data_IF_549419435854
#
_entry.id   IF_549419435854
#
_cell.length_a   1.000
_cell.length_b   1.000
_cell.length_c   1.000
_cell.angle_alpha   90.00
_cell.angle_beta   90.00
_cell.angle_gamma   90.00
#
_symmetry.space_group_name_H-M   'P 1'
#
loop_
_entity.id
_entity.type
_entity.pdbx_description
1 polymer ?
#
# COMPACT_ATOMS: atom_id res chain seq x y z
N UNK A 1 -7.16 -1.88 -18.43
CA UNK A 1 -6.93 -2.13 -17.24
C UNK A 1 -5.56 -1.72 -16.75
N UNK A 2 -5.42 -1.12 -15.95
CA UNK A 2 -4.35 -0.88 -14.94
C UNK A 2 -4.02 -2.32 -14.17
N UNK A 3 -2.72 -2.43 -14.23
CA UNK A 3 -2.01 -3.75 -13.20
C UNK A 3 -2.37 -3.78 -11.92
N UNK A 4 -2.13 -2.45 -11.69
CA UNK A 4 -1.57 -1.91 -9.89
C UNK A 4 -2.99 -1.44 -9.62
N UNK A 5 -2.91 -2.10 -7.96
CA UNK A 5 -4.11 -1.90 -7.59
C UNK A 5 -4.13 -0.31 -6.63
N UNK A 6 -2.50 -0.21 -5.76
CA UNK A 6 -2.29 0.59 -4.82
C UNK A 6 -0.82 0.63 -5.09
N UNK A 7 -0.57 1.64 -4.26
CA UNK A 7 1.41 1.77 -4.43
C UNK A 7 1.92 1.72 -2.52
N UNK A 8 2.90 1.46 -2.35
CA UNK A 8 3.56 1.41 -0.83
C UNK A 8 5.01 1.98 -0.98
N UNK A 9 5.45 2.25 -0.27
CA UNK A 9 6.78 2.63 -0.10
C UNK A 9 7.81 1.64 -0.22
N UNK A 10 8.72 1.43 -1.31
CA UNK A 10 9.62 0.95 -1.95
C UNK A 10 10.74 1.20 -2.43
N UNK A 11 11.46 2.24 -1.81
CA UNK A 11 12.79 3.12 -2.42
C UNK A 11 13.21 3.67 -1.12
N UNK A 12 14.88 3.61 -0.71
CA UNK A 12 15.30 3.70 0.25
C UNK A 12 14.52 3.05 1.09
N UNK A 13 14.16 1.85 1.08
CA UNK A 13 13.60 1.09 2.40
C UNK A 13 14.67 0.24 3.37
N UNK A 14 14.95 0.53 4.49
CA UNK A 14 16.14 -0.22 5.32
C UNK A 14 15.67 -1.51 5.76
N UNK A 15 16.46 -2.58 5.09
CA UNK A 15 15.44 -3.94 5.76
C UNK A 15 16.89 -4.70 5.90
N UNK A 16 16.48 -5.84 7.08
CA UNK A 16 18.03 -6.83 7.26
C UNK A 16 18.16 -7.41 6.58
N UNK A 17 19.45 -7.31 6.20
CA UNK A 17 20.65 -8.19 5.43
C UNK A 17 21.49 -9.45 5.81
N UNK A 18 21.98 -10.07 5.58
CA UNK A 18 23.16 -10.92 6.10
C UNK A 18 24.13 -10.76 6.98
N UNK A 19 24.81 -11.71 7.48
CA UNK A 19 26.10 -10.99 8.46
C UNK A 19 24.86 -10.03 9.55
N UNK A 20 24.02 -9.48 10.04
CA UNK A 20 23.59 -8.65 11.12
C UNK A 20 23.51 -7.59 10.59
N UNK A 21 23.90 -7.41 9.39
CA UNK A 21 23.38 -6.32 8.59
C UNK A 21 22.00 -5.73 8.23
N UNK A 22 21.74 -4.20 8.07
CA UNK A 22 20.79 -3.58 7.53
C UNK A 22 20.96 -2.76 6.22
N UNK A 23 20.66 -2.89 5.27
CA UNK A 23 20.76 -2.29 4.00
C UNK A 23 19.70 -1.30 3.50
N UNK A 24 19.72 -0.06 2.58
CA UNK A 24 18.97 0.44 2.09
C UNK A 24 18.60 -0.31 0.58
N UNK A 25 17.31 -0.36 0.51
CA UNK A 25 16.91 -1.68 -1.28
C UNK A 25 16.20 -0.92 -1.41
N UNK A 26 15.55 -1.24 -3.05
CA UNK A 26 14.75 -0.19 -3.90
C UNK A 26 14.07 -1.76 -4.32
N UNK A 27 12.62 -1.50 -4.53
CA UNK A 27 12.10 -2.13 -5.60
C UNK A 27 10.73 -2.41 -4.77
N UNK A 28 9.89 -3.14 -5.70
CA UNK A 28 8.70 -3.55 -5.40
C UNK A 28 8.19 -4.89 -4.65
N UNK A 29 9.50 -5.44 -4.68
CA UNK A 29 9.68 -6.65 -3.60
C UNK A 29 9.77 -5.98 -2.10
N UNK A 30 9.93 -4.90 -1.90
CA UNK A 30 10.11 -3.70 -0.87
C UNK A 30 8.95 -3.74 -0.67
N UNK A 31 8.02 -2.77 -1.59
CA UNK A 31 6.62 -2.75 -1.38
C UNK A 31 5.57 -3.56 -0.77
N UNK A 32 5.86 -4.80 -1.88
CA UNK A 32 4.85 -6.04 -1.35
C UNK A 32 4.60 -6.14 -0.15
N UNK A 33 6.01 -6.55 0.87
CA UNK A 33 5.84 -6.57 2.05
C UNK A 33 5.26 -5.31 3.16
N UNK A 34 5.43 -4.27 2.86
CA UNK A 34 4.61 -3.20 3.57
C UNK A 34 3.09 -3.14 3.23
N UNK A 35 2.61 -3.89 2.28
CA UNK A 35 1.57 -4.33 1.83
C UNK A 35 0.78 -5.19 3.14
N UNK A 36 1.53 -6.27 2.87
CA UNK A 36 1.42 -7.67 3.80
C UNK A 36 1.04 -7.53 4.72
N UNK A 37 1.99 -6.43 5.62
CA UNK A 37 2.33 -6.45 6.62
C UNK A 37 0.92 -5.80 7.22
N UNK A 38 0.50 -4.87 6.68
CA UNK A 38 -0.76 -4.07 6.73
C UNK A 38 -1.69 -4.87 7.11
N UNK A 39 -1.77 -5.95 5.95
CA UNK A 39 -3.27 -7.44 5.65
C UNK A 39 -2.97 -8.30 7.19
N UNK A 40 -1.73 -8.27 7.49
CA UNK A 40 -1.29 -9.13 8.51
C UNK A 40 -2.14 -8.80 10.25
N UNK A 41 -1.81 -7.03 10.15
CA UNK A 41 -2.10 -6.19 11.15
C UNK A 41 -3.52 -6.38 11.19
N UNK A 42 -3.88 -5.97 10.42
CA UNK A 42 -5.98 -6.04 10.06
C UNK A 42 -6.44 -7.56 10.86
N UNK A 43 -5.55 -8.57 10.39
CA UNK A 43 -5.90 -10.02 10.25
C UNK A 43 -5.76 -10.52 12.11
N UNK A 44 -4.75 -9.64 12.24
CA UNK A 44 -4.09 -9.81 14.36
C UNK A 44 -5.46 -9.49 15.42
N UNK A 45 -5.81 -8.06 14.42
CA UNK A 45 -6.50 -7.21 15.07
C UNK A 45 -8.53 -7.98 14.71
N UNK A 46 -8.64 -8.12 13.87
CA UNK A 46 -9.96 -8.43 13.31
C UNK A 46 -9.56 -9.86 12.57
N UNK A 47 -10.02 -11.34 13.63
CA UNK A 47 -9.61 -12.34 12.70
C UNK A 47 -10.25 -12.96 12.05
N UNK A 48 -11.89 -12.30 11.81
CA UNK A 48 -13.04 -12.93 11.25
C UNK A 48 -13.11 -12.41 9.80
N UNK A 49 -12.21 -11.28 9.48
CA UNK A 49 -12.25 -10.77 8.19
C UNK A 49 -11.50 -11.92 7.24
N UNK A 50 -12.49 -11.81 6.51
CA UNK A 50 -12.32 -12.75 5.13
C UNK A 50 -11.28 -11.73 3.59
N UNK A 51 -10.47 -12.41 3.50
CA UNK A 51 -9.90 -11.80 2.15
C UNK A 51 -9.98 -10.12 1.38
N UNK A 52 -11.55 -10.87 1.15
CA UNK A 52 -11.94 -9.69 0.18
C UNK A 52 -12.31 -8.05 0.56
N UNK A 53 -12.70 -8.41 2.67
CA UNK A 53 -12.90 -7.44 3.67
C UNK A 53 -11.45 -6.34 3.27
N UNK A 54 -10.41 -7.59 3.50
CA UNK A 54 -8.63 -6.74 4.20
C UNK A 54 -8.87 -6.14 2.87
N UNK A 55 -8.85 -6.91 1.58
CA UNK A 55 -8.17 -6.44 0.46
C UNK A 55 -8.98 -4.62 0.01
N UNK A 56 -10.44 -4.54 0.08
CA UNK A 56 -11.35 -3.21 0.34
C UNK A 56 -11.04 -2.41 1.41
N UNK A 57 -10.81 -2.70 2.52
CA UNK A 57 -9.83 -2.25 3.46
C UNK A 57 -9.05 -1.30 3.47
N UNK A 58 -7.56 -2.39 2.63
CA UNK A 58 -6.48 -1.46 2.55
C UNK A 58 -7.17 -0.67 1.15
N UNK A 59 -7.90 -0.96 0.02
CA UNK A 59 -8.39 0.14 -0.80
C UNK A 59 -8.87 1.12 -1.06
N UNK A 60 -9.95 1.17 -0.26
CA UNK A 60 -10.54 2.05 0.43
C UNK A 60 -10.26 3.15 1.21
N UNK A 61 -8.97 2.83 1.68
CA UNK A 61 -8.95 3.57 2.64
C UNK A 61 -7.41 4.04 1.85
N UNK A 62 -7.06 4.34 1.24
CA UNK A 62 -5.58 4.60 0.35
C UNK A 62 -5.58 6.00 0.94
N UNK A 63 -4.33 6.39 1.01
CA UNK A 63 -4.42 8.30 0.74
C UNK A 63 -4.38 8.64 -0.26
N UNK A 64 -5.51 9.45 -1.10
CA UNK A 64 -5.88 10.02 -2.43
C UNK A 64 -4.67 10.91 -2.77
N UNK A 65 -3.99 10.13 -3.76
CA UNK A 65 -2.51 11.01 -4.74
C UNK A 65 -3.11 11.42 -5.60
N UNK A 66 -4.44 11.51 -6.42
CA UNK A 66 -5.10 11.09 -7.86
C UNK A 66 -4.34 12.29 -8.69
N UNK A 67 -4.93 13.57 -8.26
CA UNK A 67 -4.67 15.04 -8.23
C UNK A 67 -2.82 15.44 -8.61
N UNK A 68 -1.91 14.76 -8.09
CA UNK A 68 -0.81 14.86 -8.13
C UNK A 68 0.40 14.20 -9.29
N UNK A 69 0.75 15.26 -10.07
CA UNK A 69 1.52 15.28 -11.42
C UNK A 69 3.12 14.59 -11.01
N UNK A 70 3.44 13.49 -11.71
CA UNK A 70 4.35 12.41 -11.13
C UNK A 70 5.28 11.85 -12.78
N UNK A 71 6.43 11.66 -12.53
CA UNK A 71 7.43 10.89 -13.92
C UNK A 71 7.32 9.37 -13.58
N UNK A 72 6.24 9.49 -15.51
CA UNK A 72 6.05 8.06 -15.39
C UNK A 72 7.07 7.32 -14.96
N UNK A 73 6.78 6.15 -14.28
CA UNK A 73 7.37 5.16 -14.35
C UNK A 73 8.10 4.35 -15.87
N UNK A 74 9.27 4.30 -15.79
CA UNK A 74 10.02 3.97 -16.76
C UNK A 74 10.34 4.72 -17.99
N UNK A 75 9.85 5.82 -18.10
CA UNK A 75 9.74 6.75 -19.09
C UNK A 75 10.64 8.10 -18.52
N UNK A 76 11.75 8.65 -19.86
CA UNK A 76 12.96 9.49 -19.64
C UNK A 76 12.33 11.11 -19.84
N UNK A 77 11.53 11.59 -18.92
CA UNK A 77 10.75 12.31 -18.74
C UNK A 77 9.32 13.31 -19.04
N UNK A 78 8.40 12.04 -19.46
CA UNK A 78 7.10 11.63 -19.06
C UNK A 78 6.60 11.92 -18.02
N UNK A 79 5.79 13.22 -17.99
CA UNK A 79 4.74 13.76 -16.59
C UNK A 79 2.90 12.81 -17.19
N UNK A 80 2.72 12.07 -15.70
CA UNK A 80 1.38 11.57 -15.40
C UNK A 80 1.07 11.99 -14.15
N UNK A 81 -1.06 11.75 -14.52
CA UNK A 81 -1.08 12.07 -13.11
C UNK A 81 -0.95 10.87 -12.29
N UNK A 82 -0.71 10.78 -11.26
CA UNK A 82 -0.59 9.55 -10.32
C UNK A 82 -1.83 8.82 -10.20
N UNK A 83 -3.06 9.41 -10.46
CA UNK A 83 -4.60 8.48 -10.76
C UNK A 83 -4.43 7.91 -11.93
N UNK A 84 -3.82 7.80 -13.09
CA UNK A 84 -3.53 7.18 -13.89
C UNK A 84 -2.86 5.82 -13.94
N UNK A 85 -1.84 5.62 -12.51
CA UNK A 85 -0.61 4.46 -12.26
C UNK A 85 -1.45 3.99 -11.41
N UNK A 86 -2.86 3.79 -11.11
CA UNK A 86 -3.03 2.62 -9.89
C UNK A 86 -4.66 2.37 -9.89
N UNK A 87 -5.18 1.25 -9.63
CA UNK A 87 -6.93 1.63 -9.11
C UNK A 87 -7.18 2.55 -8.64
N UNK A 88 -6.61 2.56 -7.06
CA UNK A 88 -6.91 3.84 -6.55
C UNK A 88 -6.26 5.16 -6.67
N UNK A 89 -5.55 5.06 -7.09
CA UNK A 89 -4.81 6.55 -7.19
C UNK A 89 -4.36 7.18 -6.14
N UNK A 90 -3.57 6.49 -4.83
CA UNK A 90 -3.24 6.26 -4.00
C UNK A 90 -2.03 5.45 -3.32
N UNK A 91 -1.76 5.81 -2.16
CA UNK A 91 -0.91 5.29 -1.87
C UNK A 91 -1.53 4.99 -0.03
N UNK A 92 -0.86 3.37 -0.04
CA UNK A 92 -1.30 2.67 1.11
C UNK A 92 -1.44 3.51 2.74
N UNK A 93 -2.30 3.41 3.54
CA UNK A 93 -2.67 3.82 4.87
C UNK A 93 -2.97 3.33 5.89
N UNK A 94 -1.81 2.80 6.31
CA UNK A 94 -2.29 1.50 7.78
C UNK A 94 -3.34 2.17 8.78
N UNK A 95 -2.74 3.18 9.36
CA UNK A 95 -3.65 3.92 10.29
C UNK A 95 -5.18 4.26 9.85
N UNK A 96 -5.83 4.44 8.67
CA UNK A 96 -7.03 4.29 8.02
C UNK A 96 -7.67 3.06 8.01
N UNK A 97 -6.68 2.25 7.23
CA UNK A 97 -7.41 0.82 7.08
C UNK A 97 -7.71 0.35 8.38
N UNK A 98 -6.85 0.21 9.92
CA UNK A 98 -7.36 -0.10 11.46
C UNK A 98 -8.28 0.66 11.66
N UNK A 99 -8.47 2.08 11.63
CA UNK A 99 -10.00 2.69 12.42
C UNK A 99 -11.31 2.26 11.47
N UNK A 100 -11.28 2.46 10.12
CA UNK A 100 -12.21 1.68 9.11
C UNK A 100 -12.76 -0.03 10.09
N UNK A 101 -11.78 -0.65 10.08
CA UNK A 101 -11.98 -1.76 10.42
C UNK A 101 -12.42 -1.90 12.02
N UNK A 102 -12.17 -0.65 12.88
CA UNK A 102 -12.99 -1.19 14.09
C UNK A 102 -14.24 0.13 14.09
N UNK A 103 -14.33 1.05 12.87
CA UNK A 103 -15.87 1.28 12.78
C UNK A 103 -16.62 0.00 12.26
N UNK A 104 -16.58 -0.58 11.39
CA UNK A 104 -17.01 -1.19 10.83
C UNK A 104 -17.54 -2.69 11.92
N UNK A 105 -16.61 -2.80 12.72
CA UNK A 105 -16.90 -3.91 14.36
C UNK A 105 -17.73 -3.38 14.89
N UNK A 106 -17.71 -1.95 14.98
CA UNK A 106 -19.17 -1.35 16.19
C UNK A 106 -20.17 -1.22 15.30
N UNK A 107 -20.27 -1.11 14.42
CA UNK A 107 -21.79 -1.46 13.82
C UNK A 107 -22.49 -2.94 13.38
N UNK A 108 -21.14 -3.88 13.90
CA UNK A 108 -22.66 -5.06 14.38
C UNK A 108 -22.64 -6.00 15.66
#
# INVERSE_FOLDING_TARGET
>A
ATQVDIFAPGVAIMAAAPDDEYEASDGTSLSAPVVTGIAGLLLAYFPDLDAESVRRLILDTATDARGQMVVRPGDEGGSVLFGELSVTGGVVNAAAAVRRALEDARER
#
